data_IF_767200276462
#
_entry.id   IF_767200276462
#
_cell.length_a   1.000
_cell.length_b   1.000
_cell.length_c   1.000
_cell.angle_alpha   90.00
_cell.angle_beta   90.00
_cell.angle_gamma   90.00
#
_symmetry.space_group_name_H-M   'P 1'
#
loop_
_entity.id
_entity.type
_entity.pdbx_description
1 polymer ?
#
# COMPACT_ATOMS: atom_id res chain seq x y z
N UNK A 1 3.50 15.25 8.17
CA UNK A 1 3.68 14.07 8.83
C UNK A 1 5.02 14.05 8.82
N UNK A 2 5.17 13.22 9.89
CA UNK A 2 6.53 12.38 10.12
C UNK A 2 6.34 11.12 9.36
N UNK A 3 7.66 10.77 8.86
CA UNK A 3 7.87 9.64 8.05
C UNK A 3 7.50 8.30 8.07
N UNK A 4 7.23 7.92 9.59
CA UNK A 4 6.62 6.95 10.07
C UNK A 4 5.43 7.08 9.91
N UNK A 5 4.95 7.77 10.07
CA UNK A 5 3.06 8.09 10.03
C UNK A 5 2.67 8.16 8.62
N UNK A 6 3.51 8.36 7.24
CA UNK A 6 3.27 8.19 6.14
C UNK A 6 3.64 6.97 5.94
N UNK A 7 4.62 5.87 6.27
CA UNK A 7 4.78 4.87 6.09
C UNK A 7 3.71 4.19 6.92
N UNK A 8 2.86 4.53 8.05
CA UNK A 8 2.26 3.48 8.69
C UNK A 8 0.92 3.86 7.26
N UNK A 9 0.38 4.75 6.80
CA UNK A 9 -0.32 4.87 5.65
C UNK A 9 -0.48 3.99 4.18
N UNK A 10 1.10 3.96 4.03
CA UNK A 10 1.50 3.37 2.77
C UNK A 10 1.05 2.27 2.54
N UNK A 11 1.15 1.28 3.89
CA UNK A 11 1.25 -0.22 4.04
C UNK A 11 -0.01 -0.75 3.60
N UNK A 12 -1.03 -0.56 4.40
CA UNK A 12 -2.34 -0.86 4.10
C UNK A 12 -2.99 -0.31 2.36
N UNK A 13 -2.53 0.75 2.38
CA UNK A 13 -3.26 1.29 0.72
C UNK A 13 -2.51 0.04 -0.37
N UNK A 14 -1.11 -0.07 0.06
CA UNK A 14 -0.53 -0.96 -0.86
C UNK A 14 -0.98 -2.48 -0.88
N UNK A 15 -1.11 -3.13 0.32
CA UNK A 15 -1.65 -4.17 0.77
C UNK A 15 -3.70 -4.32 -0.18
N UNK A 16 -3.99 -3.13 0.10
CA UNK A 16 -5.42 -3.36 -0.53
C UNK A 16 -5.17 -3.23 -2.08
N UNK A 17 -4.34 -2.62 -2.71
CA UNK A 17 -3.71 -2.53 -4.35
C UNK A 17 -3.80 -3.41 -4.73
N UNK A 18 -2.78 -4.54 -3.84
CA UNK A 18 -2.63 -5.61 -4.18
C UNK A 18 -3.38 -6.82 -4.07
N UNK A 19 -4.62 -6.41 -3.12
CA UNK A 19 -5.80 -7.49 -3.23
C UNK A 19 -6.42 -7.43 -4.28
N UNK A 20 -6.72 -6.26 -4.94
CA UNK A 20 -7.79 -5.96 -6.13
C UNK A 20 -7.02 -5.89 -7.74
N UNK A 21 -5.94 -6.23 -7.17
CA UNK A 21 -5.28 -5.97 -8.65
C UNK A 21 -4.49 -7.46 -9.64
N UNK A 22 -4.77 -8.22 -10.56
CA UNK A 22 -4.21 -9.35 -11.09
C UNK A 22 -2.39 -9.27 -10.94
N UNK A 23 -2.10 -10.30 -11.25
CA UNK A 23 -0.96 -11.06 -11.24
C UNK A 23 0.12 -10.18 -12.49
N UNK A 24 -0.98 -10.22 -13.35
CA UNK A 24 -0.92 -10.01 -15.00
C UNK A 24 -0.31 -8.19 -14.60
N UNK A 25 -1.38 -7.66 -14.18
CA UNK A 25 -0.55 -6.20 -13.79
C UNK A 25 -0.07 -5.67 -13.06
N UNK A 26 0.69 -6.36 -12.21
CA UNK A 26 1.85 -6.22 -11.26
C UNK A 26 3.02 -6.65 -12.45
N UNK A 27 3.13 -7.59 -12.98
CA UNK A 27 4.37 -7.63 -14.32
C UNK A 27 4.22 -7.00 -15.29
N UNK A 28 3.23 -6.37 -15.76
CA UNK A 28 2.59 -4.59 -16.72
C UNK A 28 3.67 -3.40 -15.95
N UNK A 29 2.89 -2.94 -14.93
CA UNK A 29 3.66 -2.14 -13.96
C UNK A 29 4.82 -2.30 -13.65
N UNK A 30 5.61 -3.18 -13.25
CA UNK A 30 7.09 -3.26 -13.22
C UNK A 30 7.91 -2.78 -14.41
N UNK A 31 7.29 -3.94 -15.80
CA UNK A 31 7.77 -3.13 -17.10
C UNK A 31 7.82 -2.34 -17.68
N UNK A 32 6.70 -1.04 -17.31
CA UNK A 32 6.30 -0.09 -18.01
C UNK A 32 7.22 1.26 -17.18
N UNK A 33 7.29 0.85 -16.04
CA UNK A 33 8.03 1.31 -15.40
C UNK A 33 9.96 1.46 -15.34
N UNK A 34 10.17 0.25 -16.20
CA UNK A 34 11.81 0.20 -16.48
C UNK A 34 12.58 -0.12 -14.83
N UNK A 35 11.73 -1.04 -14.27
CA UNK A 35 12.08 -1.38 -13.28
C UNK A 35 13.14 -2.78 -13.21
N UNK A 36 12.55 -3.45 -14.40
CA UNK A 36 12.77 -4.78 -14.30
C UNK A 36 12.88 -5.32 -16.49
N UNK A 37 13.49 -6.03 -17.08
CA UNK A 37 13.04 -6.52 -18.29
C UNK A 37 11.89 -7.29 -18.19
N UNK A 38 11.76 -7.85 -19.52
CA UNK A 38 11.04 -8.60 -20.17
C UNK A 38 10.86 -10.30 -19.43
N UNK A 39 12.34 -10.83 -19.91
CA UNK A 39 12.99 -11.31 -19.48
C UNK A 39 12.72 -11.93 -17.86
N UNK A 40 13.03 -10.90 -17.33
CA UNK A 40 13.31 -10.75 -15.63
C UNK A 40 12.32 -11.09 -14.82
N UNK A 41 10.84 -10.61 -15.64
CA UNK A 41 9.79 -10.44 -14.84
C UNK A 41 8.63 -11.78 -15.01
N UNK A 42 9.10 -12.33 -15.96
CA UNK A 42 8.69 -13.66 -16.86
C UNK A 42 9.59 -14.65 -15.82
N UNK A 43 10.67 -14.72 -15.88
CA UNK A 43 11.90 -15.46 -14.94
C UNK A 43 11.05 -15.51 -13.36
N UNK A 44 10.57 -14.43 -12.71
CA UNK A 44 10.24 -14.32 -11.35
C UNK A 44 8.87 -15.46 -10.64
N UNK A 45 9.61 -15.69 -9.71
CA UNK A 45 8.39 -16.47 -8.91
C UNK A 45 7.46 -15.77 -8.39
N UNK A 46 5.97 -16.05 -8.19
CA UNK A 46 5.15 -15.21 -7.66
C UNK A 46 5.59 -14.14 -6.33
N UNK A 47 6.06 -15.32 -5.03
CA UNK A 47 6.29 -14.41 -4.21
C UNK A 47 6.89 -13.25 -4.75
N UNK A 48 8.58 -13.67 -5.63
CA UNK A 48 8.81 -12.59 -5.49
C UNK A 48 8.70 -11.73 -6.33
N UNK A 49 7.51 -11.59 -7.22
CA UNK A 49 7.05 -10.88 -8.25
C UNK A 49 6.40 -9.72 -7.31
N UNK A 50 5.50 -10.06 -5.97
CA UNK A 50 4.53 -10.17 -5.23
C UNK A 50 5.50 -8.81 -4.13
N UNK A 51 7.04 -9.22 -3.99
CA UNK A 51 7.54 -8.44 -2.88
C UNK A 51 8.39 -7.65 -3.65
N UNK A 52 8.11 -7.80 -4.88
CA UNK A 52 8.82 -6.44 -6.37
C UNK A 52 8.01 -5.23 -6.29
N UNK A 53 6.76 -5.97 -6.53
CA UNK A 53 5.61 -4.84 -6.71
C UNK A 53 5.28 -4.16 -5.67
N UNK A 54 5.52 -5.15 -4.13
CA UNK A 54 5.10 -3.85 -3.14
C UNK A 54 5.67 -3.48 -2.82
N UNK A 55 7.31 -3.24 -3.10
CA UNK A 55 8.39 -2.82 -2.39
C UNK A 55 8.16 -1.47 -3.94
N UNK A 56 8.20 -1.61 -4.72
CA UNK A 56 7.98 -0.93 -5.52
C UNK A 56 6.93 0.68 -5.30
N UNK A 57 5.76 -0.70 -5.18
CA UNK A 57 4.56 0.54 -4.91
C UNK A 57 4.70 1.58 -3.39
N UNK A 58 5.53 1.01 -2.31
CA UNK A 58 5.84 1.97 -0.90
C UNK A 58 6.88 2.97 -1.38
N UNK A 59 7.80 2.75 -2.22
CA UNK A 59 8.80 3.78 -3.01
C UNK A 59 8.72 4.93 -3.48
N UNK A 60 7.15 4.23 -4.63
CA UNK A 60 6.34 5.63 -5.27
C UNK A 60 5.81 6.28 -4.37
N UNK A 61 4.78 5.56 -3.74
CA UNK A 61 3.97 6.66 -2.16
C UNK A 61 4.98 7.38 -1.28
N UNK A 62 6.00 6.46 -1.21
CA UNK A 62 7.01 7.42 -0.44
C UNK A 62 7.33 8.80 -0.82
N UNK A 63 7.99 8.48 -2.73
CA UNK A 63 8.52 9.74 -2.89
C UNK A 63 7.05 11.07 -3.22
N UNK A 64 5.86 10.33 -3.03
CA UNK A 64 4.74 11.21 -3.27
C UNK A 64 4.46 12.16 -2.69
N UNK A 65 3.85 13.51 -2.52
CA UNK A 65 3.37 14.18 -1.81
C UNK A 65 2.23 13.74 -0.75
N UNK A 66 2.40 13.92 0.33
CA UNK A 66 0.74 13.37 1.40
C UNK A 66 -0.65 13.92 0.74
N UNK A 67 -0.69 14.67 -0.17
CA UNK A 67 -1.80 14.83 -0.71
C UNK A 67 -2.36 13.47 -1.54
N UNK A 68 -1.64 13.61 -2.65
CA UNK A 68 -1.91 12.48 -3.57
C UNK A 68 -1.78 11.01 -2.81
N UNK A 69 -0.92 10.56 -1.76
CA UNK A 69 -1.10 9.66 -0.70
C UNK A 69 -2.89 9.88 -0.24
N UNK A 70 -3.47 10.77 0.10
CA UNK A 70 -4.80 10.61 0.79
C UNK A 70 -5.74 10.44 -0.40
N UNK A 71 -5.81 11.05 -1.66
CA UNK A 71 -6.60 11.01 -2.75
C UNK A 71 -6.28 9.65 -3.33
N UNK A 72 -5.27 8.78 -3.19
CA UNK A 72 -5.19 7.48 -3.83
C UNK A 72 -6.02 6.40 -2.55
N UNK A 73 -5.95 6.99 -1.49
CA UNK A 73 -6.53 6.25 -0.06
C UNK A 73 -8.13 6.39 -0.56
N UNK A 74 -8.76 7.52 -0.59
CA UNK A 74 -9.77 7.83 -1.10
C UNK A 74 -10.45 7.48 -2.13
N UNK A 75 -9.49 6.79 -3.39
CA UNK A 75 -9.98 6.54 -4.58
C UNK A 75 -9.77 5.11 -5.18
N UNK A 76 -8.76 4.61 -3.91
CA UNK A 76 -9.04 2.94 -3.70
C UNK A 76 -10.02 2.61 -2.20
N UNK A 77 -11.29 3.21 -1.65
CA UNK A 77 -11.93 3.09 -0.78
C UNK A 77 -11.39 2.21 0.48
N UNK A 78 -10.04 2.35 0.25
CA UNK A 78 -9.32 1.55 1.57
C UNK A 78 -10.21 1.83 2.44
N UNK A 79 -10.41 0.46 3.08
CA UNK A 79 -11.18 0.48 4.70
C UNK A 79 -10.32 0.32 5.91
N UNK A 80 -10.23 1.55 6.48
CA UNK A 80 -9.45 1.11 7.31
C UNK A 80 -9.98 0.44 8.58
N UNK A 81 -9.51 -0.25 8.97
CA UNK A 81 -9.66 -0.84 10.44
C UNK A 81 -9.09 0.66 11.35
N UNK A 82 -9.67 0.92 11.32
CA UNK A 82 -9.84 2.28 12.96
C UNK A 82 -9.32 0.77 14.06
N UNK A 83 -8.20 0.38 14.45
CA UNK A 83 -7.71 -0.03 15.62
C UNK A 83 -7.87 1.23 16.42
N UNK A 84 -9.42 1.59 16.71
CA UNK A 84 -9.62 1.75 18.25
C UNK A 84 -8.70 0.85 19.14
N UNK A 85 -7.54 0.98 19.51
CA UNK A 85 -6.58 0.22 20.33
C UNK A 85 -7.56 0.78 21.66
N UNK A 86 -8.51 -0.57 22.34
CA UNK A 86 -9.37 -0.48 23.01
C UNK A 86 -8.86 -0.11 24.77
N UNK A 87 -8.01 1.47 24.77
CA UNK A 87 -7.67 2.12 26.19
C UNK A 87 -8.54 3.25 26.20
N UNK A 88 -10.60 2.82 25.69
CA UNK A 88 -11.22 3.61 26.15
C UNK A 88 -11.96 3.01 27.20
N UNK A 89 -10.90 3.37 28.36
CA UNK A 89 -11.80 2.88 30.02
C UNK A 89 -13.15 3.77 29.88
N UNK A 90 -14.31 2.99 29.44
CA UNK A 90 -15.77 3.77 29.82
C UNK A 90 -15.65 4.62 31.66
N UNK A 91 -15.03 5.43 31.68
CA UNK A 91 -15.73 6.52 33.09
C UNK A 91 -16.79 6.53 32.89
N UNK A 92 -17.97 5.60 33.44
CA UNK A 92 -19.13 5.61 33.82
C UNK A 92 -19.87 6.72 34.34
N UNK A 93 -19.89 8.42 33.86
CA UNK A 93 -20.70 9.04 34.16
C UNK A 93 -21.93 8.50 34.71
N UNK A 94 -22.29 8.05 35.78
CA UNK A 94 -23.87 7.90 36.07
C UNK A 94 -24.52 9.21 37.02
N UNK A 95 -24.97 9.71 36.40
CA UNK A 95 -25.83 11.37 36.92
C UNK A 95 -27.04 10.75 37.96
#
# INVERSE_FOLDING_TARGET
>A
MSQTQKLSLIQPLVEHMMQTQDVAEWRQALLNQGIMSKEEVIALDQNALHAAYKTFKIMQLLNEHPDHIMNEIERNKVCWKLDFSYDYHQGAVCY
#
